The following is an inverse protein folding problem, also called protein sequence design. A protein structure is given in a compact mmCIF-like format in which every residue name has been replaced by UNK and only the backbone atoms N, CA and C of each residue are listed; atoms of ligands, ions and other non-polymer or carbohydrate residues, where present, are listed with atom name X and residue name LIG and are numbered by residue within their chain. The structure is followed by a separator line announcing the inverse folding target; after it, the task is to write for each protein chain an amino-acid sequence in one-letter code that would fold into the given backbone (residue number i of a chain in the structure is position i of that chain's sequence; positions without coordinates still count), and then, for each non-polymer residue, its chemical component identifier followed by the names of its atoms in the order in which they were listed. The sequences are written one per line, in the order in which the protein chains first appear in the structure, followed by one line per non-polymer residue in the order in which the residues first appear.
data_IF_949549206961
#
_entry.id   IF_949549206961
#
_cell.length_a   1.000
_cell.length_b   1.000
_cell.length_c   1.000
_cell.angle_alpha   90.00
_cell.angle_beta   90.00
_cell.angle_gamma   90.00
#
_symmetry.space_group_name_H-M   'P 1'
#
loop_
_entity.id
_entity.type
_entity.pdbx_description
1 polymer ?
#
# COMPACT_ATOMS: atom_id res chain seq x y z
N UNK A 1 -15.99 -70.34 -9.73
CA UNK A 1 -16.13 -68.84 -10.08
C UNK A 1 -16.71 -68.03 -9.44
N UNK A 2 -16.08 -67.45 -7.84
CA UNK A 2 -17.10 -66.50 -7.55
C UNK A 2 -16.49 -66.14 -6.35
N UNK A 3 -15.08 -65.99 -5.71
CA UNK A 3 -14.70 -65.67 -4.86
C UNK A 3 -13.50 -64.67 -4.68
N UNK A 4 -13.28 -63.74 -5.72
CA UNK A 4 -12.35 -62.97 -6.00
C UNK A 4 -13.07 -61.22 -6.17
N UNK A 5 -14.28 -61.32 -6.05
CA UNK A 5 -15.23 -59.98 -6.12
C UNK A 5 -15.41 -59.56 -4.29
N UNK A 6 -15.13 -60.38 -3.02
CA UNK A 6 -15.35 -59.43 -1.95
C UNK A 6 -14.35 -59.29 -1.00
N UNK A 7 -13.47 -58.46 -1.31
CA UNK A 7 -12.18 -57.80 -0.92
C UNK A 7 -11.69 -56.45 -1.16
N UNK A 8 -12.77 -56.17 -1.95
CA UNK A 8 -12.68 -54.57 -2.42
C UNK A 8 -13.45 -53.74 -1.83
N UNK A 9 -14.59 -53.98 -0.82
CA UNK A 9 -15.77 -52.98 -0.15
C UNK A 9 -15.03 -52.76 1.38
N UNK A 10 -13.98 -53.44 2.05
CA UNK A 10 -13.60 -53.64 3.49
C UNK A 10 -12.70 -52.34 3.47
N UNK A 11 -12.81 -51.50 3.02
CA UNK A 11 -12.34 -49.78 3.07
C UNK A 11 -13.07 -48.93 3.07
N UNK A 12 -14.08 -48.98 3.31
CA UNK A 12 -15.15 -47.70 3.60
C UNK A 12 -15.88 -48.13 5.29
N UNK A 13 -15.48 -46.96 5.86
CA UNK A 13 -16.12 -46.43 7.09
C UNK A 13 -14.93 -46.50 8.39
N UNK A 14 -14.21 -45.73 8.46
CA UNK A 14 -13.53 -45.40 9.70
C UNK A 14 -13.97 -43.72 10.13
N UNK A 15 -15.75 -43.84 10.40
CA UNK A 15 -16.17 -42.39 10.20
C UNK A 15 -15.28 -41.49 11.31
N UNK A 16 -14.66 -42.00 12.84
CA UNK A 16 -13.94 -41.35 13.56
C UNK A 16 -12.64 -42.35 14.13
N UNK A 17 -12.02 -42.27 13.72
CA UNK A 17 -10.63 -42.83 14.21
C UNK A 17 -10.22 -41.99 14.71
N UNK A 18 -10.32 -42.15 16.42
CA UNK A 18 -9.75 -40.90 17.47
C UNK A 18 -8.32 -41.32 17.57
N UNK A 19 -7.40 -40.19 17.61
CA UNK A 19 -6.18 -40.42 17.16
C UNK A 19 -5.61 -39.70 18.65
N UNK A 20 -5.68 -40.44 19.51
CA UNK A 20 -4.45 -39.61 20.71
C UNK A 20 -3.04 -39.68 20.12
N UNK A 21 -3.29 -38.26 20.02
CA UNK A 21 -1.96 -37.01 20.33
C UNK A 21 -1.15 -36.88 20.92
N UNK A 22 -0.08 -36.55 21.52
CA UNK A 22 0.67 -36.54 22.23
C UNK A 22 1.08 -34.39 22.08
N UNK A 23 1.01 -34.17 23.22
CA UNK A 23 0.99 -32.94 23.34
C UNK A 23 1.98 -31.91 22.52
N UNK A 24 3.55 -33.07 22.25
CA UNK A 24 4.62 -32.66 21.20
C UNK A 24 4.08 -32.68 19.67
N UNK A 25 3.24 -33.93 19.22
CA UNK A 25 2.71 -33.75 18.08
C UNK A 25 1.69 -32.96 17.28
N UNK A 26 0.69 -32.63 18.31
CA UNK A 26 0.06 -31.32 18.21
C UNK A 26 0.98 -30.30 17.73
N UNK A 27 1.57 -29.97 18.58
CA UNK A 27 2.26 -28.75 18.57
C UNK A 27 3.07 -28.90 17.00
N UNK A 28 3.74 -29.90 16.20
CA UNK A 28 4.22 -30.01 15.42
C UNK A 28 3.40 -29.90 14.00
N UNK A 29 2.45 -30.35 14.47
CA UNK A 29 1.46 -30.32 13.33
C UNK A 29 0.52 -28.61 13.17
N UNK A 30 0.44 -28.34 14.63
CA UNK A 30 -0.03 -26.74 14.22
C UNK A 30 1.08 -26.00 13.85
N UNK A 31 2.04 -26.07 14.13
CA UNK A 31 3.13 -25.42 13.64
C UNK A 31 3.42 -25.62 12.21
N UNK A 32 3.35 -26.41 11.48
CA UNK A 32 3.04 -26.94 10.15
C UNK A 32 2.06 -26.68 8.88
N UNK A 33 0.76 -26.59 10.02
CA UNK A 33 -0.35 -25.82 9.62
C UNK A 33 -0.38 -24.39 9.45
N UNK A 34 0.52 -23.87 10.67
CA UNK A 34 0.54 -22.18 10.33
C UNK A 34 1.38 -21.89 9.39
N UNK A 35 2.46 -22.42 9.47
CA UNK A 35 3.69 -22.32 8.43
C UNK A 35 2.58 -22.07 6.89
N UNK A 36 2.29 -23.36 6.52
CA UNK A 36 1.87 -23.61 5.04
C UNK A 36 0.75 -22.31 5.16
N UNK A 37 -0.45 -22.15 5.95
CA UNK A 37 -1.47 -21.19 6.05
C UNK A 37 -0.32 -19.63 5.82
N UNK A 38 0.38 -19.41 6.76
CA UNK A 38 1.11 -18.15 6.36
C UNK A 38 2.13 -17.79 4.60
N UNK A 39 2.73 -18.93 4.17
CA UNK A 39 2.83 -19.39 3.04
C UNK A 39 1.99 -19.27 1.95
N UNK A 40 0.69 -20.18 2.42
CA UNK A 40 0.12 -19.90 1.09
C UNK A 40 -0.58 -18.08 1.10
N UNK A 41 -0.68 -17.81 2.37
CA UNK A 41 -1.22 -16.16 2.07
C UNK A 41 -0.42 -15.51 1.55
N UNK A 42 0.79 -15.50 1.71
CA UNK A 42 2.05 -14.64 1.48
C UNK A 42 1.70 -14.70 0.04
N UNK A 43 1.52 -16.00 -0.87
CA UNK A 43 1.32 -16.04 -1.94
C UNK A 43 -0.17 -15.41 -2.78
N UNK A 44 -1.17 -15.75 -1.88
CA UNK A 44 -2.08 -14.86 -2.63
C UNK A 44 -2.53 -13.62 -2.29
N UNK A 45 -1.41 -13.02 -1.61
CA UNK A 45 -1.40 -11.35 -1.44
C UNK A 45 -0.11 -11.43 -2.47
N UNK A 46 0.65 -12.19 -3.58
CA UNK A 46 1.36 -11.76 -4.30
C UNK A 46 2.87 -11.56 -4.00
N UNK A 47 3.35 -11.54 -2.40
CA UNK A 47 4.30 -11.36 -1.51
C UNK A 47 5.31 -13.01 -2.19
N UNK A 48 4.75 -13.79 -2.24
CA UNK A 48 6.02 -14.80 -2.20
C UNK A 48 6.93 -14.99 -2.57
N UNK A 49 7.19 -13.72 -4.08
CA UNK A 49 8.24 -13.53 -4.68
C UNK A 49 9.44 -12.56 -4.00
N UNK A 50 10.63 -12.57 -3.92
CA UNK A 50 11.82 -12.12 -3.53
C UNK A 50 11.58 -10.92 -4.23
N UNK A 51 10.65 -10.29 -5.20
CA UNK A 51 10.67 -8.97 -6.37
C UNK A 51 9.83 -8.13 -5.55
N UNK A 52 8.57 -9.07 -4.42
CA UNK A 52 7.46 -8.05 -4.62
C UNK A 52 7.22 -7.22 -3.46
N UNK A 53 9.06 -7.64 -2.77
CA UNK A 53 9.81 -6.69 -1.56
C UNK A 53 10.14 -5.52 -1.95
N UNK A 54 10.59 -5.39 -3.09
CA UNK A 54 11.03 -4.70 -3.82
C UNK A 54 10.95 -3.89 -4.27
N UNK A 55 9.80 -4.08 -5.23
CA UNK A 55 8.71 -3.35 -5.72
C UNK A 55 7.64 -1.86 -4.77
N UNK A 56 7.69 -2.99 -3.42
CA UNK A 56 6.89 -2.28 -2.71
C UNK A 56 8.09 -0.76 -1.98
N UNK A 57 9.26 -1.46 -1.96
CA UNK A 57 10.53 0.17 -1.81
C UNK A 57 10.71 0.76 -2.60
N UNK A 58 10.56 0.35 -3.78
CA UNK A 58 10.69 1.64 -5.17
C UNK A 58 9.13 2.25 -5.58
N UNK A 59 8.59 2.11 -4.63
CA UNK A 59 7.02 3.00 -5.07
C UNK A 59 7.34 3.79 -3.75
N UNK A 60 7.80 3.73 -2.63
CA UNK A 60 8.11 4.12 -1.34
C UNK A 60 9.21 4.98 -1.49
N UNK A 61 10.32 4.65 -2.00
CA UNK A 61 11.31 5.53 -2.72
C UNK A 61 10.72 6.64 -3.59
N UNK A 62 9.89 6.03 -4.73
CA UNK A 62 9.26 7.54 -5.58
C UNK A 62 8.02 8.38 -5.07
N UNK A 63 7.64 7.78 -3.84
CA UNK A 63 6.32 8.45 -3.08
C UNK A 63 7.68 9.57 -1.92
N UNK A 64 8.39 8.90 -1.74
CA UNK A 64 9.39 10.07 -0.87
C UNK A 64 10.29 10.87 -1.65
N UNK A 65 10.61 10.64 -2.92
CA UNK A 65 11.15 11.50 -3.91
C UNK A 65 10.19 12.90 -4.09
N UNK A 66 8.68 12.47 -4.62
CA UNK A 66 7.63 12.91 -4.77
C UNK A 66 7.10 13.89 -3.33
N UNK A 67 7.15 13.42 -2.45
CA UNK A 67 7.67 14.50 -0.60
C UNK A 67 8.24 15.43 -1.01
N UNK A 68 9.60 14.91 -1.35
CA UNK A 68 10.88 15.95 -1.19
C UNK A 68 10.67 17.23 -2.20
N UNK A 69 10.10 16.57 -3.20
CA UNK A 69 9.86 17.75 -4.43
C UNK A 69 8.63 18.71 -4.15
N UNK A 70 7.58 18.03 -3.58
CA UNK A 70 6.15 18.75 -3.50
C UNK A 70 6.57 20.05 -2.66
N UNK A 71 7.60 19.62 -1.53
CA UNK A 71 7.81 20.27 -0.39
C UNK A 71 8.64 21.92 -1.26
N UNK A 72 9.37 21.38 -1.70
CA UNK A 72 10.08 22.49 -2.95
C UNK A 72 9.26 23.27 -4.26
N UNK A 73 8.55 22.49 -4.43
CA UNK A 73 7.71 22.73 -5.87
C UNK A 73 6.77 23.90 -5.32
N UNK A 74 6.08 23.48 -4.10
CA UNK A 74 4.85 24.44 -2.71
C UNK A 74 5.56 25.34 -2.41
N UNK A 75 7.00 25.61 -2.06
CA UNK A 75 7.10 26.88 -1.85
C UNK A 75 7.45 28.20 -2.97
N UNK A 76 7.97 27.83 -3.80
CA UNK A 76 8.23 28.11 -5.28
C UNK A 76 7.18 28.56 -5.66
N UNK A 77 5.58 27.24 -5.82
CA UNK A 77 4.95 28.04 -6.02
C UNK A 77 3.62 29.19 -5.24
N UNK A 78 3.86 29.21 -4.19
CA UNK A 78 3.14 29.75 -3.24
C UNK A 78 4.09 31.39 -3.14
N UNK A 79 4.98 31.32 -3.40
CA UNK A 79 6.03 32.50 -3.65
C UNK A 79 5.93 33.38 -4.53
N UNK A 80 5.83 32.72 -5.90
CA UNK A 80 5.43 32.66 -7.01
C UNK A 80 3.70 33.65 -6.63
N UNK A 81 2.93 33.01 -6.55
CA UNK A 81 1.29 33.21 -6.62
C UNK A 81 1.34 34.60 -5.89
N UNK A 82 2.00 34.69 -4.36
CA UNK A 82 1.77 35.59 -3.76
C UNK A 82 2.50 36.92 -4.35
N UNK A 83 3.46 37.20 -5.24
CA UNK A 83 4.71 37.92 -5.41
C UNK A 83 3.75 38.17 -6.75
N UNK A 84 2.54 37.66 -7.40
CA UNK A 84 2.18 38.09 -8.72
C UNK A 84 0.90 38.46 -8.36
N UNK A 85 0.33 37.91 -7.10
CA UNK A 85 -1.19 38.60 -6.60
C UNK A 85 -0.78 39.98 -5.94
N UNK A 86 0.31 40.13 -5.15
CA UNK A 86 0.33 41.80 -4.59
C UNK A 86 0.61 42.60 -5.78
N UNK A 87 1.51 42.08 -7.16
CA UNK A 87 1.57 43.12 -7.70
C UNK A 87 0.97 43.25 -9.06
N UNK A 88 -0.77 42.57 -9.04
CA UNK A 88 -1.68 42.92 -9.43
C UNK A 88 -2.85 43.77 -8.53
N UNK A 89 -2.38 43.62 -7.44
CA UNK A 89 -3.44 44.38 -6.26
C UNK A 89 -2.63 45.72 -6.29
N UNK A 90 -1.39 45.59 -6.30
CA UNK A 90 -0.45 47.21 -6.00
C UNK A 90 -1.06 47.84 -7.61
N UNK A 91 -0.84 47.10 -8.96
CA UNK A 91 -1.50 48.36 -9.76
C UNK A 91 -2.78 48.65 -9.66
N UNK A 92 -4.07 47.19 -9.25
CA UNK A 92 -4.94 47.44 -8.84
C UNK A 92 -5.58 48.78 -8.18
N UNK A 93 -5.38 48.81 -6.90
CA UNK A 93 -4.90 49.85 -5.92
C UNK A 93 -4.47 51.23 -6.00
N UNK A 94 -3.37 51.36 -7.19
CA UNK A 94 -2.66 52.69 -7.35
C UNK A 94 -4.25 53.34 -8.41
N UNK A 95 -4.39 52.57 -9.55
CA UNK A 95 -5.69 53.05 -10.20
C UNK A 95 -6.60 53.47 -9.49
N UNK A 96 -7.19 52.98 -8.71
CA UNK A 96 -8.49 53.46 -7.75
C UNK A 96 -8.09 54.46 -7.32
N UNK A 97 -7.10 54.19 -6.46
CA UNK A 97 -6.56 55.39 -6.07
C UNK A 97 -6.10 56.92 -6.36
N UNK A 98 -5.97 56.95 -7.80
CA UNK A 98 -5.90 58.23 -8.19
C UNK A 98 -4.73 58.72 -7.94
N UNK A 99 -3.40 58.22 -7.94
CA UNK A 99 -2.19 58.50 -7.31
C UNK A 99 -1.55 59.57 -8.29
N UNK A 100 -1.75 59.18 -9.74
CA UNK A 100 -1.66 60.63 -10.79
C UNK A 100 -2.75 62.18 -10.86
N UNK A 101 -3.40 62.02 -9.63
CA UNK A 101 -4.23 63.21 -9.76
C UNK A 101 -3.64 64.53 -9.16
N UNK A 102 -2.66 64.85 -8.72
CA UNK A 102 -2.17 65.76 -8.58
C UNK A 102 -1.01 66.58 -8.81
N UNK A 103 -1.14 66.76 -10.47
CA UNK A 103 0.17 67.39 -11.06
C UNK A 103 0.22 68.66 -10.95
N UNK A 104 0.77 69.72 -9.96
CA UNK A 104 0.67 71.43 -9.82
C UNK A 104 0.85 71.95 -11.32
N UNK A 105 -0.47 72.47 -11.86
CA UNK A 105 -0.37 73.51 -12.67
C UNK A 105 0.70 74.57 -12.61
N UNK A 106 1.36 75.20 -13.40
CA UNK A 106 2.28 76.36 -13.49
C UNK A 106 1.48 77.77 -13.16
#
# INVERSE_FOLDING_TARGET
MGDAMSSSDEFRDHPDAIIELTRRDLEDIIEGAARRGAEQALKEVGLDTTSAGDDVRELRSLLNAFRSVKSTALDTVVKSLTMTFLLILGIGVSAKLGLFGGLPKP
#
